data_IF_529486764329
#
_entry.id   IF_529486764329
#
_cell.length_a   1.000
_cell.length_b   1.000
_cell.length_c   1.000
_cell.angle_alpha   90.00
_cell.angle_beta   90.00
_cell.angle_gamma   90.00
#
_symmetry.space_group_name_H-M   'P 1'
#
loop_
_entity.id
_entity.type
_entity.pdbx_description
1 polymer ?
#
# COMPACT_ATOMS: atom_id res chain seq x y z
N UNK A 1 28.05 -18.85 -33.69
CA UNK A 1 27.12 -18.48 -33.28
C UNK A 1 25.99 -18.58 -32.32
N UNK A 2 25.73 -20.04 -32.37
CA UNK A 2 24.52 -20.45 -31.83
C UNK A 2 24.46 -20.78 -29.99
N UNK A 3 26.04 -21.12 -29.46
CA UNK A 3 26.78 -20.89 -28.74
C UNK A 3 26.59 -19.51 -27.27
N UNK A 4 26.95 -18.63 -28.18
CA UNK A 4 26.70 -17.48 -27.52
C UNK A 4 25.30 -16.69 -27.53
N UNK A 5 24.25 -17.24 -28.27
CA UNK A 5 22.94 -17.31 -27.86
C UNK A 5 22.90 -17.65 -26.67
N UNK A 6 23.33 -19.07 -26.61
CA UNK A 6 22.63 -20.11 -25.92
C UNK A 6 22.84 -19.74 -24.07
N UNK A 7 23.95 -18.80 -24.30
CA UNK A 7 25.06 -18.08 -22.98
C UNK A 7 23.74 -16.53 -22.82
N UNK A 8 23.69 -15.83 -23.72
CA UNK A 8 23.17 -14.58 -23.53
C UNK A 8 21.45 -14.30 -23.16
N UNK A 9 21.18 -15.67 -23.81
CA UNK A 9 19.65 -15.45 -23.80
C UNK A 9 18.78 -15.67 -22.36
N UNK A 10 19.85 -16.92 -21.36
CA UNK A 10 19.24 -16.94 -20.17
C UNK A 10 19.54 -15.51 -19.33
N UNK A 11 20.65 -14.85 -19.56
CA UNK A 11 21.25 -14.18 -18.80
C UNK A 11 20.23 -12.41 -19.04
N UNK A 12 19.65 -12.71 -20.29
CA UNK A 12 18.51 -11.71 -20.64
C UNK A 12 17.11 -11.70 -19.98
N UNK A 13 16.93 -12.91 -19.81
CA UNK A 13 15.54 -13.64 -19.25
C UNK A 13 15.94 -13.11 -18.09
N UNK A 14 16.71 -13.18 -17.57
CA UNK A 14 16.97 -12.77 -15.86
C UNK A 14 17.05 -11.15 -15.80
N UNK A 15 17.26 -10.52 -16.52
CA UNK A 15 17.51 -8.85 -16.82
C UNK A 15 15.86 -8.25 -16.85
N UNK A 16 15.40 -9.20 -17.75
CA UNK A 16 14.05 -8.91 -17.72
C UNK A 16 13.21 -8.99 -17.07
N UNK A 17 13.22 -10.52 -16.13
CA UNK A 17 12.46 -10.83 -15.18
C UNK A 17 12.44 -9.79 -14.00
N UNK A 18 13.76 -9.43 -13.57
CA UNK A 18 14.16 -8.41 -12.90
C UNK A 18 13.96 -7.33 -13.15
N UNK A 19 13.62 -6.74 -13.92
CA UNK A 19 13.30 -5.35 -14.34
C UNK A 19 11.58 -5.43 -14.40
N UNK A 20 10.89 -6.61 -14.55
CA UNK A 20 9.49 -6.86 -14.40
C UNK A 20 8.97 -6.54 -12.80
N UNK A 21 9.65 -7.69 -11.90
CA UNK A 21 9.62 -7.48 -10.49
C UNK A 21 9.66 -6.21 -10.19
N UNK A 22 11.19 -5.43 -10.34
CA UNK A 22 10.96 -3.52 -9.94
C UNK A 22 9.70 -3.04 -10.67
N UNK A 23 9.19 -2.83 -11.78
CA UNK A 23 8.07 -2.47 -12.60
C UNK A 23 7.28 -2.54 -10.92
N UNK A 24 6.73 -3.98 -10.92
CA UNK A 24 5.81 -4.21 -10.29
C UNK A 24 5.34 -3.65 -9.14
N UNK A 25 6.97 -3.60 -8.18
CA UNK A 25 6.52 -3.29 -6.95
C UNK A 25 6.70 -1.81 -6.56
N UNK A 26 7.14 -1.11 -7.92
CA UNK A 26 7.31 0.44 -7.81
C UNK A 26 6.29 0.66 -7.41
N UNK A 27 5.00 0.06 -8.65
CA UNK A 27 3.28 0.04 -9.17
C UNK A 27 2.91 0.30 -7.96
N UNK A 28 2.75 -1.05 -7.23
CA UNK A 28 2.32 -1.38 -5.80
C UNK A 28 2.20 -0.71 -4.45
N UNK A 29 3.72 -0.02 -4.11
CA UNK A 29 4.26 0.88 -3.21
C UNK A 29 4.00 2.18 -3.50
N UNK A 30 3.68 2.62 -5.21
CA UNK A 30 2.94 3.81 -5.16
C UNK A 30 1.81 3.52 -5.24
N UNK A 31 0.61 2.80 -5.50
CA UNK A 31 -0.19 2.90 -5.08
C UNK A 31 -0.85 2.42 -3.41
N UNK A 32 -0.21 1.64 -2.90
CA UNK A 32 -0.37 1.52 -1.32
C UNK A 32 -0.18 2.60 -0.67
N UNK A 33 0.69 3.39 -0.88
CA UNK A 33 0.71 4.52 -0.40
C UNK A 33 0.33 5.80 -0.89
N UNK A 34 -0.74 5.79 -1.81
CA UNK A 34 -1.82 7.12 -2.52
C UNK A 34 -2.89 6.31 -2.00
N UNK A 35 -3.42 4.64 -1.73
CA UNK A 35 -4.58 4.44 -0.62
C UNK A 35 -4.30 4.71 0.74
N UNK A 36 -3.28 4.94 1.40
CA UNK A 36 -2.60 5.05 2.86
C UNK A 36 -2.72 6.74 2.73
N UNK A 37 -2.52 7.84 2.00
CA UNK A 37 -2.56 8.72 1.92
C UNK A 37 -4.13 9.19 1.76
N UNK A 38 -4.63 8.93 1.09
CA UNK A 38 -6.40 8.91 0.80
C UNK A 38 -7.28 8.45 1.76
N UNK A 39 -6.79 7.52 2.80
CA UNK A 39 -7.58 6.94 3.67
C UNK A 39 -7.37 7.29 4.67
N UNK A 40 -6.12 7.89 5.26
CA UNK A 40 -5.60 9.19 6.24
C UNK A 40 -6.24 10.32 6.04
N UNK A 41 -6.43 10.99 4.95
CA UNK A 41 -7.03 11.94 4.87
C UNK A 41 -8.67 12.46 5.46
N UNK A 42 -9.26 11.11 4.79
CA UNK A 42 -10.82 10.91 4.78
C UNK A 42 -11.25 10.60 6.40
N UNK A 43 -9.84 9.65 7.25
CA UNK A 43 -10.01 9.24 8.41
C UNK A 43 -10.37 10.60 9.40
N UNK A 44 -8.70 11.38 9.28
CA UNK A 44 -8.66 13.31 9.30
C UNK A 44 -10.19 13.68 9.57
N UNK A 45 -10.75 13.95 8.46
CA UNK A 45 -12.65 14.38 8.41
C UNK A 45 -13.79 13.98 9.27
N UNK A 46 -13.14 12.84 9.39
CA UNK A 46 -14.82 11.93 10.17
C UNK A 46 -14.36 12.69 12.20
N UNK A 47 -15.96 12.51 12.38
CA UNK A 47 -15.86 13.76 13.91
C UNK A 47 -16.06 12.48 14.84
N UNK A 48 -15.47 11.34 14.46
CA UNK A 48 -15.29 10.07 15.96
C UNK A 48 -14.64 9.04 15.04
N UNK A 49 -13.83 8.15 16.05
CA UNK A 49 -13.00 7.05 15.28
C UNK A 49 -13.70 5.76 14.86
N UNK A 50 -15.15 5.29 15.55
CA UNK A 50 -15.41 4.44 14.37
C UNK A 50 -15.80 4.43 13.15
N UNK A 51 -16.44 5.84 13.06
CA UNK A 51 -16.63 6.69 11.55
C UNK A 51 -15.51 6.56 11.23
N UNK A 52 -14.47 6.97 11.55
CA UNK A 52 -12.80 7.26 10.88
C UNK A 52 -12.48 6.20 10.33
N UNK A 53 -12.61 4.99 11.40
CA UNK A 53 -11.82 3.68 10.80
C UNK A 53 -12.98 2.91 9.48
N UNK A 54 -13.94 3.53 9.81
CA UNK A 54 -14.87 2.74 8.64
C UNK A 54 -15.01 3.15 7.40
N UNK A 55 -14.39 4.83 7.45
CA UNK A 55 -14.45 5.53 5.94
C UNK A 55 -12.85 5.20 5.67
N UNK A 56 -12.21 5.49 6.37
CA UNK A 56 -11.17 5.12 6.10
C UNK A 56 -10.38 3.82 5.26
N UNK A 57 -10.92 2.48 5.87
CA UNK A 57 -10.79 1.48 5.32
C UNK A 57 -11.51 1.22 4.08
N UNK A 58 -12.60 1.59 4.13
CA UNK A 58 -13.45 1.62 2.68
C UNK A 58 -13.02 2.82 1.50
N UNK A 59 -11.98 3.59 2.02
CA UNK A 59 -11.24 4.50 1.11
C UNK A 59 -10.13 3.78 0.54
N UNK A 60 -9.55 3.17 1.14
CA UNK A 60 -8.39 2.42 0.88
C UNK A 60 -8.67 1.47 0.14
N UNK A 61 -9.75 0.37 0.82
CA UNK A 61 -10.01 -0.66 0.04
C UNK A 61 -10.58 -0.27 -2.06
N UNK A 62 -11.50 1.44 -2.11
CA UNK A 62 -11.85 1.70 -3.30
C UNK A 62 -10.21 2.28 -4.20
N UNK A 63 -9.33 2.64 -3.45
CA UNK A 63 -7.77 3.18 -3.71
C UNK A 63 -7.35 2.10 -4.64
N UNK A 64 -7.12 1.07 -3.90
CA UNK A 64 -6.77 -0.58 -3.85
C UNK A 64 -7.46 -0.88 -4.92
N UNK A 65 -8.37 -0.86 -5.38
CA UNK A 65 -9.36 -1.61 -6.43
C UNK A 65 -9.10 -0.65 -7.88
N UNK A 66 -9.18 0.68 -7.47
CA UNK A 66 -8.88 1.47 -8.75
C UNK A 66 -7.65 1.17 -9.36
N UNK A 67 -6.37 0.92 -8.90
CA UNK A 67 -5.22 0.44 -9.26
C UNK A 67 -4.96 -0.50 -9.39
N UNK A 68 -6.47 -1.67 -9.88
CA UNK A 68 -6.12 -2.77 -9.76
C UNK A 68 -4.98 -3.77 -9.46
N UNK A 69 -4.45 -3.46 -8.22
CA UNK A 69 -3.57 -4.42 -7.16
C UNK A 69 -4.37 -5.64 -7.24
N UNK A 70 -3.93 -6.62 -7.81
CA UNK A 70 -4.06 -8.41 -7.13
C UNK A 70 -3.40 -8.23 -6.02
N UNK A 71 -3.48 -7.71 -4.99
CA UNK A 71 -3.26 -8.35 -3.32
C UNK A 71 -3.99 -9.51 -3.34
N UNK A 72 -3.27 -10.39 -2.88
CA UNK A 72 -3.34 -11.39 -2.32
C UNK A 72 -4.04 -11.70 -0.95
N UNK A 73 -3.39 -10.70 0.03
CA UNK A 73 -3.94 -10.12 0.88
C UNK A 73 -3.94 -8.94 1.26
N UNK A 74 -4.50 -8.65 1.95
CA UNK A 74 -4.66 -6.59 2.17
C UNK A 74 -4.94 -6.84 3.79
N UNK A 75 -3.98 -5.94 4.41
CA UNK A 75 -4.42 -5.77 6.14
C UNK A 75 -4.43 -4.09 5.67
N UNK A 76 -5.20 -3.54 6.69
CA UNK A 76 -5.33 -2.31 7.14
C UNK A 76 -5.71 -1.79 8.30
N UNK A 77 -4.64 -1.17 8.70
CA UNK A 77 -5.05 -1.00 10.65
C UNK A 77 -5.29 0.82 10.48
N UNK A 78 -5.62 1.33 11.31
CA UNK A 78 -6.38 2.66 11.32
C UNK A 78 -6.47 3.09 12.57
N UNK A 79 -5.36 3.78 13.43
CA UNK A 79 -4.96 4.05 14.62
C UNK A 79 -5.70 5.32 14.87
N UNK A 80 -6.79 5.30 15.71
CA UNK A 80 -7.29 6.49 16.00
C UNK A 80 -6.99 7.09 17.44
N UNK A 81 -5.54 6.69 18.25
CA UNK A 81 -5.51 6.94 19.20
C UNK A 81 -5.97 9.06 19.54
N UNK A 82 -5.22 9.13 18.08
CA UNK A 82 -5.36 11.10 18.42
C UNK A 82 -6.50 11.67 18.38
N UNK A 83 -7.59 10.83 17.95
CA UNK A 83 -8.99 10.91 18.94
C UNK A 83 -9.10 11.37 20.62
N UNK A 84 -8.74 10.79 20.89
CA UNK A 84 -9.14 10.74 22.19
C UNK A 84 -7.58 11.47 23.34
N UNK A 85 -6.74 12.37 22.15
CA UNK A 85 -5.91 13.41 22.32
C UNK A 85 -6.86 14.77 23.68
N UNK A 86 -6.17 14.93 25.06
CA UNK A 86 -6.50 16.21 25.71
C UNK A 86 -6.86 17.10 24.99
N UNK A 87 -7.64 18.24 25.58
CA UNK A 87 -8.33 19.24 24.84
C UNK A 87 -6.50 20.22 25.16
N UNK A 88 -6.67 20.73 23.72
CA UNK A 88 -5.35 21.73 23.48
C UNK A 88 -3.75 20.73 22.76
N UNK A 89 -4.28 19.72 22.30
CA UNK A 89 -3.01 18.85 21.59
C UNK A 89 -4.21 18.53 20.12
N UNK A 90 -3.45 18.44 18.99
CA UNK A 90 -3.86 17.93 17.91
C UNK A 90 -3.53 16.64 18.02
N UNK A 91 -4.68 15.67 17.80
CA UNK A 91 -4.89 14.25 17.70
C UNK A 91 -4.32 14.39 16.45
N UNK A 92 -3.54 13.33 16.31
CA UNK A 92 -3.05 12.38 14.74
C UNK A 92 -3.97 11.37 14.58
N UNK A 93 -4.39 10.65 13.31
CA UNK A 93 -4.65 9.78 12.76
C UNK A 93 -3.45 9.30 11.74
N UNK A 94 -2.84 7.76 12.31
CA UNK A 94 -2.24 7.01 11.33
C UNK A 94 -2.96 5.82 10.76
N UNK A 95 -2.59 5.32 9.59
CA UNK A 95 -3.18 4.69 8.52
C UNK A 95 -2.15 3.95 8.10
N UNK A 96 -1.87 2.42 8.24
CA UNK A 96 -1.02 1.17 8.11
C UNK A 96 -1.64 0.54 6.73
N UNK A 97 -0.77 0.93 5.80
CA UNK A 97 -1.54 -0.48 4.81
C UNK A 97 -0.35 -1.79 4.32
N UNK A 98 -1.22 -2.58 4.65
CA UNK A 98 -0.23 -4.22 3.98
C UNK A 98 -0.49 -4.70 3.02
N UNK A 99 -0.26 -5.05 1.65
CA UNK A 99 -0.45 -5.56 0.52
C UNK A 99 0.62 -7.05 0.58
N UNK A 100 0.18 -7.92 0.16
CA UNK A 100 0.59 -8.91 -0.37
C UNK A 100 0.48 -9.59 -1.65
N UNK A 101 1.53 -9.03 -2.55
CA UNK A 101 1.21 -9.01 -4.22
C UNK A 101 1.49 -10.64 -4.58
N UNK A 102 0.89 -11.42 -4.62
CA UNK A 102 1.30 -12.92 -5.76
C UNK A 102 2.28 -12.02 -7.26
N UNK A 103 2.95 -12.99 -7.31
CA UNK A 103 4.37 -12.82 -8.15
C UNK A 103 4.10 -13.99 -9.26
N UNK A 104 3.06 -15.18 -8.90
CA UNK A 104 3.09 -16.50 -9.68
C UNK A 104 3.14 -16.39 -11.22
N UNK A 105 3.09 -15.66 -11.53
CA UNK A 105 3.35 -15.10 -13.06
C UNK A 105 4.70 -15.22 -13.73
N UNK A 106 5.35 -15.32 -12.61
CA UNK A 106 6.87 -15.01 -12.95
C UNK A 106 7.33 -16.45 -12.68
N UNK A 107 6.85 -17.13 -13.06
CA UNK A 107 7.27 -18.53 -12.66
C UNK A 107 9.21 -18.43 -13.26
N UNK A 108 9.85 -17.90 -13.12
CA UNK A 108 11.36 -18.17 -12.74
C UNK A 108 12.15 -18.65 -11.91
N UNK A 109 12.98 -19.76 -11.87
CA UNK A 109 13.26 -20.33 -10.84
C UNK A 109 14.53 -19.35 -10.39
N UNK A 110 13.88 -18.54 -8.94
CA UNK A 110 14.71 -18.36 -7.69
C UNK A 110 14.22 -16.74 -6.93
N UNK A 111 12.86 -16.49 -8.09
CA UNK A 111 11.95 -15.21 -7.46
C UNK A 111 11.19 -15.64 -6.21
N UNK A 112 11.19 -14.96 -4.74
CA UNK A 112 9.99 -14.91 -4.28
C UNK A 112 8.52 -15.01 -4.86
N UNK A 113 7.69 -16.15 -4.85
CA UNK A 113 6.30 -16.43 -5.09
C UNK A 113 5.38 -14.75 -5.09
N UNK A 114 6.05 -14.10 -3.88
CA UNK A 114 4.91 -13.04 -3.36
C UNK A 114 5.62 -11.81 -2.59
N UNK A 115 5.49 -10.89 -3.00
CA UNK A 115 6.07 -9.36 -2.53
C UNK A 115 5.41 -8.84 -1.59
N UNK A 116 5.62 -8.58 -0.36
CA UNK A 116 5.05 -7.73 0.61
C UNK A 116 5.26 -6.07 0.50
N UNK A 117 4.02 -5.63 0.36
CA UNK A 117 4.39 -4.33 0.10
C UNK A 117 3.51 -3.09 1.97
N UNK A 118 4.34 -2.40 2.27
CA UNK A 118 3.84 -1.36 3.11
C UNK A 118 3.65 -0.33 2.83
N UNK A 119 2.62 0.24 3.15
CA UNK A 119 2.78 2.17 3.53
C UNK A 119 2.16 2.36 5.11
N UNK A 120 2.56 3.59 5.29
CA UNK A 120 2.36 3.81 6.51
C UNK A 120 2.08 6.03 6.43
N UNK A 121 0.55 6.05 6.51
CA UNK A 121 0.46 7.60 6.29
C UNK A 121 -0.25 8.71 7.77
N UNK A 122 0.35 9.60 8.34
CA UNK A 122 -0.32 10.26 9.04
C UNK A 122 -1.17 11.20 8.95
N UNK A 123 -2.13 11.48 9.06
CA UNK A 123 -3.09 13.24 9.07
C UNK A 123 -3.39 13.30 10.30
N UNK A 124 -2.42 14.67 10.88
CA UNK A 124 -3.71 15.51 11.85
C UNK A 124 -4.81 15.40 11.90
N UNK A 125 -5.57 15.47 13.12
CA UNK A 125 -7.13 15.30 13.21
C UNK A 125 -7.20 17.21 13.28
N UNK A 126 -8.28 17.62 12.22
CA UNK A 126 -8.65 19.10 12.34
C UNK A 126 -9.08 19.14 13.93
N UNK A 127 -9.19 19.58 14.70
CA UNK A 127 -9.32 19.85 16.64
C UNK A 127 -10.23 20.95 16.34
N UNK A 128 -10.28 21.50 15.51
CA UNK A 128 -10.79 22.93 15.28
C UNK A 128 -12.02 22.81 15.02
N UNK A 129 -12.64 22.05 14.11
CA UNK A 129 -13.92 21.78 13.57
C UNK A 129 -15.31 21.58 15.12
N UNK A 130 -15.75 22.88 14.75
CA UNK A 130 -17.03 23.12 16.12
C UNK A 130 -17.56 21.62 16.67
N UNK A 131 -17.67 21.26 17.62
CA UNK A 131 -18.31 19.48 18.03
C UNK A 131 -19.91 20.52 18.02
#
# INVERSE_FOLDING_TARGET
MSVELALLAPALLLLLSFAVVAGRTQVAEGAVAEAARAAAREASLSGDPATATASATAQAKRSLTAQDLGCERTTIDVDTAGFQAPPGQSGDVTVSITCVVDMADLLAPGLPGSVTVDAIFTSPVDAYRER
#
